data_IF_421502187094
#
_entry.id   IF_421502187094
#
_cell.length_a   1.000
_cell.length_b   1.000
_cell.length_c   1.000
_cell.angle_alpha   90.00
_cell.angle_beta   90.00
_cell.angle_gamma   90.00
#
_symmetry.space_group_name_H-M   'P 1'
#
loop_
_entity.id
_entity.type
_entity.pdbx_description
1 polymer ?
#
# COMPACT_ATOMS: atom_id res chain seq x y z
N UNK A 1 13.24 5.98 -10.07
CA UNK A 1 13.70 5.46 -8.96
C UNK A 1 12.14 5.93 -7.82
N UNK A 2 11.78 6.73 -7.55
CA UNK A 2 10.49 6.97 -6.63
C UNK A 2 9.55 6.41 -7.19
N UNK A 3 8.96 6.30 -8.73
CA UNK A 3 7.94 5.81 -9.11
C UNK A 3 7.52 4.39 -9.30
N UNK A 4 8.92 3.46 -9.44
CA UNK A 4 9.28 2.14 -9.11
C UNK A 4 8.73 1.97 -7.84
N UNK A 5 9.10 2.72 -6.58
CA UNK A 5 8.69 1.96 -5.00
C UNK A 5 6.98 1.88 -4.86
N UNK A 6 6.41 3.75 -5.66
CA UNK A 6 5.20 3.28 -6.01
C UNK A 6 4.36 2.70 -6.61
N UNK A 7 4.82 2.08 -7.72
CA UNK A 7 4.35 1.18 -8.47
C UNK A 7 4.34 0.03 -7.69
N UNK A 8 5.25 -0.79 -7.31
CA UNK A 8 5.55 -2.07 -6.72
C UNK A 8 4.38 -2.09 -5.09
N UNK A 9 4.33 -0.78 -4.59
CA UNK A 9 3.82 -0.54 -3.20
C UNK A 9 2.36 -0.82 -3.64
N UNK A 10 2.14 -0.04 -4.82
CA UNK A 10 0.28 -0.22 -5.18
C UNK A 10 -0.07 -1.66 -6.09
N UNK A 11 0.78 -2.02 -6.14
CA UNK A 11 0.35 -3.56 -6.63
C UNK A 11 0.45 -4.32 -5.55
N UNK A 12 0.80 -4.18 -4.32
CA UNK A 12 1.35 -4.85 -3.54
C UNK A 12 -0.72 -4.49 -2.61
N UNK A 13 -0.63 -3.21 -2.54
CA UNK A 13 -1.98 -2.99 -2.37
C UNK A 13 -2.95 -3.14 -2.84
N UNK A 14 -3.32 -3.15 -3.88
CA UNK A 14 -4.00 -3.99 -4.61
C UNK A 14 -4.19 -5.19 -4.44
N UNK A 15 -3.54 -6.08 -4.05
CA UNK A 15 -3.39 -7.53 -3.48
C UNK A 15 -3.83 -7.39 -2.13
N UNK A 16 -4.26 -6.48 -1.36
CA UNK A 16 -4.62 -6.68 -0.02
C UNK A 16 -5.99 -6.26 0.11
N UNK A 17 -6.75 -7.26 -0.69
CA UNK A 17 -8.18 -6.96 -0.86
C UNK A 17 -8.45 -8.15 0.37
N UNK A 18 -8.11 -8.32 1.36
CA UNK A 18 -7.99 -9.38 2.69
C UNK A 18 -7.43 -8.70 3.57
N UNK A 19 -7.46 -9.03 5.14
CA UNK A 19 -6.44 -8.77 5.96
C UNK A 19 -5.69 -10.36 5.48
N UNK A 20 -4.82 -9.75 4.75
CA UNK A 20 -3.71 -11.08 4.55
C UNK A 20 -1.93 -10.36 5.64
N UNK A 21 -2.07 -10.90 6.28
CA UNK A 21 -0.87 -10.92 7.47
C UNK A 21 0.90 -11.03 6.24
N UNK A 22 0.50 -12.10 5.46
CA UNK A 22 2.29 -11.36 4.28
C UNK A 22 1.88 -10.67 3.58
N UNK A 23 0.78 -10.15 3.32
CA UNK A 23 0.83 -8.51 2.33
C UNK A 23 0.83 -7.38 3.70
N UNK A 24 0.40 -7.39 4.25
CA UNK A 24 0.84 -6.32 5.30
C UNK A 24 2.17 -6.61 5.82
N UNK A 25 2.29 -7.65 5.82
CA UNK A 25 4.36 -7.45 6.33
C UNK A 25 5.10 -7.06 5.37
N UNK A 26 4.88 -7.49 3.77
CA UNK A 26 5.43 -6.57 2.60
C UNK A 26 5.35 -5.42 2.80
N UNK A 27 4.30 -5.00 2.51
CA UNK A 27 3.87 -3.27 3.02
C UNK A 27 4.87 -2.79 3.62
N UNK A 28 4.95 -3.44 4.81
CA UNK A 28 5.38 -2.87 6.09
C UNK A 28 6.86 -2.46 6.19
N UNK A 29 7.45 -3.78 5.48
CA UNK A 29 8.84 -4.16 4.71
C UNK A 29 9.35 -2.70 3.92
N UNK A 30 8.48 -2.89 2.61
CA UNK A 30 8.84 -2.00 1.42
C UNK A 30 8.70 -1.12 1.96
N UNK A 31 7.78 -0.60 2.84
CA UNK A 31 7.65 1.22 3.90
C UNK A 31 9.01 1.23 4.34
N UNK A 32 9.08 0.46 5.52
CA UNK A 32 10.18 0.70 6.31
C UNK A 32 12.09 1.33 5.68
N UNK A 33 11.73 0.42 4.13
CA UNK A 33 13.10 0.72 3.23
C UNK A 33 13.10 1.57 2.53
N UNK A 34 11.96 2.17 1.95
CA UNK A 34 11.49 3.32 1.30
C UNK A 34 11.17 4.40 1.82
N UNK A 35 11.61 4.48 3.49
CA UNK A 35 11.29 5.67 4.05
C UNK A 35 11.25 7.07 3.25
N UNK A 36 12.27 7.10 2.57
CA UNK A 36 12.74 8.11 2.14
C UNK A 36 11.66 8.89 0.97
N UNK A 37 10.69 8.11 0.78
CA UNK A 37 9.42 8.28 -0.22
C UNK A 37 8.00 7.66 0.32
N UNK A 38 8.27 8.03 2.07
CA UNK A 38 6.78 7.78 2.75
C UNK A 38 5.79 8.59 2.40
N UNK A 39 6.37 9.47 1.90
CA UNK A 39 5.00 10.47 1.16
C UNK A 39 4.39 9.76 -0.36
N UNK A 40 4.83 9.54 -0.94
CA UNK A 40 4.24 8.47 -1.89
C UNK A 40 3.19 7.26 -1.33
N UNK A 41 4.29 6.83 -0.54
CA UNK A 41 3.40 5.34 0.02
C UNK A 41 2.34 5.52 -0.01
N UNK A 42 2.35 6.68 1.39
CA UNK A 42 0.89 7.44 1.93
C UNK A 42 -0.02 7.93 1.11
N UNK A 43 0.38 8.20 -0.24
CA UNK A 43 -0.45 9.06 -1.22
C UNK A 43 -1.15 7.56 -1.56
N UNK A 44 -0.21 7.04 -1.74
CA UNK A 44 -0.75 5.81 -2.85
C UNK A 44 -2.16 5.31 -2.04
N UNK A 45 -1.44 4.66 -0.61
CA UNK A 45 -2.38 4.34 0.63
C UNK A 45 -3.37 5.00 0.30
N UNK A 46 -3.43 6.06 0.68
CA UNK A 46 -4.86 6.81 0.50
C UNK A 46 -5.78 6.84 -0.58
N UNK A 47 -5.01 7.22 -1.72
CA UNK A 47 -6.19 6.98 -2.96
C UNK A 47 -6.43 5.43 -3.12
N UNK A 48 -5.58 4.63 -2.74
CA UNK A 48 -6.39 2.70 -2.78
C UNK A 48 -7.73 2.88 -1.99
N UNK A 49 -7.69 3.38 -0.53
CA UNK A 49 -8.46 3.87 0.38
C UNK A 49 -9.32 3.97 0.12
N UNK A 50 -9.38 5.37 -0.54
CA UNK A 50 -10.63 5.96 -1.31
C UNK A 50 -11.28 5.76 -2.89
N UNK A 51 -10.04 5.08 -3.19
CA UNK A 51 -10.72 3.80 -4.95
C UNK A 51 -11.77 2.50 -4.25
N UNK A 52 -10.85 1.78 -3.09
CA UNK A 52 -11.61 0.43 -2.70
C UNK A 52 -13.26 0.68 -2.20
N UNK A 53 -13.96 -0.03 -2.71
CA UNK A 53 -15.68 0.18 -2.17
C UNK A 53 -15.62 0.01 -0.27
N UNK A 54 -16.75 0.85 0.70
CA UNK A 54 -16.04 0.60 2.19
C UNK A 54 -16.43 -0.61 2.09
N UNK A 55 -17.71 -1.64 1.37
CA UNK A 55 -17.62 -3.26 1.90
C UNK A 55 -16.07 -3.66 2.20
N UNK A 56 -15.02 -3.39 1.85
CA UNK A 56 -13.64 -3.73 1.88
C UNK A 56 -12.77 -3.30 2.75
N UNK A 57 -13.28 -1.76 3.54
CA UNK A 57 -12.76 -0.95 4.57
C UNK A 57 -13.21 -2.12 6.07
N UNK A 58 -12.17 -2.30 7.08
CA UNK A 58 -12.62 -2.99 7.83
C UNK A 58 -13.20 -2.36 9.01
N UNK A 59 -14.42 -2.73 9.60
CA UNK A 59 -15.38 -2.18 10.34
C UNK A 59 -14.62 -1.45 11.44
#
# INVERSE_FOLDING_TARGET
>A
MAEAVAEEYRSSLADLNFNSKPHINMLTMLAEDNVQYASLIVDTIVNHIKSVPPDLNLP
#
